data_IF_698143702215
#
_entry.id   IF_698143702215
#
_cell.length_a   1.000
_cell.length_b   1.000
_cell.length_c   1.000
_cell.angle_alpha   90.00
_cell.angle_beta   90.00
_cell.angle_gamma   90.00
#
_symmetry.space_group_name_H-M   'P 1'
#
loop_
_entity.id
_entity.type
_entity.pdbx_description
1 polymer ?
#
# COMPACT_ATOMS: atom_id res chain seq x y z
N UNK A 1 -9.91 6.13 -1.23
CA UNK A 1 -9.10 7.38 -1.28
C UNK A 1 -9.56 8.57 -2.02
N UNK A 2 -9.01 9.89 -1.58
CA UNK A 2 -8.96 11.46 -2.18
C UNK A 2 -8.47 10.88 -3.91
N UNK A 3 -8.91 11.89 -5.01
CA UNK A 3 -7.83 12.24 -5.96
C UNK A 3 -6.73 12.80 -5.65
N UNK A 4 -5.32 12.02 -6.63
CA UNK A 4 -4.18 12.39 -6.04
C UNK A 4 -4.05 13.51 -7.44
N UNK A 5 -4.61 15.12 -6.92
CA UNK A 5 -4.40 15.97 -7.98
C UNK A 5 -3.02 16.77 -7.81
N UNK A 6 -2.26 16.98 -8.90
CA UNK A 6 -1.01 17.18 -9.73
C UNK A 6 -1.00 18.29 -8.73
N UNK A 7 0.65 18.27 -7.95
CA UNK A 7 1.23 19.96 -7.67
C UNK A 7 2.69 20.01 -7.20
N UNK A 8 3.72 20.67 -7.23
CA UNK A 8 4.76 20.91 -6.78
C UNK A 8 4.97 20.03 -5.34
N UNK A 9 5.97 18.89 -4.94
CA UNK A 9 6.28 18.50 -3.84
C UNK A 9 7.20 19.90 -3.21
N UNK A 10 7.28 19.81 -2.22
CA UNK A 10 8.21 20.17 -0.81
C UNK A 10 9.47 19.51 -0.95
N UNK A 11 10.38 20.05 -0.60
CA UNK A 11 11.80 19.04 -0.02
C UNK A 11 11.26 19.26 1.46
N UNK A 12 11.92 18.36 2.14
CA UNK A 12 11.93 18.03 3.77
C UNK A 12 12.31 19.08 4.27
N UNK A 13 13.45 19.57 4.38
CA UNK A 13 13.61 21.60 5.17
C UNK A 13 12.83 22.11 4.22
N UNK A 14 12.00 22.14 3.59
CA UNK A 14 11.31 23.33 3.02
C UNK A 14 9.20 23.06 4.27
N UNK A 15 9.38 21.73 3.94
CA UNK A 15 8.51 20.80 4.60
C UNK A 15 8.58 21.65 5.81
N UNK A 16 9.88 21.24 6.91
CA UNK A 16 9.78 21.32 7.90
C UNK A 16 9.90 23.13 8.13
N UNK A 17 10.02 24.05 7.69
CA UNK A 17 10.00 25.77 7.50
C UNK A 17 8.32 25.81 7.70
N UNK A 18 7.78 25.18 7.40
CA UNK A 18 6.17 25.53 6.96
C UNK A 18 5.23 24.32 8.20
N UNK A 19 6.12 23.50 8.75
CA UNK A 19 5.44 22.92 9.68
C UNK A 19 4.21 23.43 10.84
N UNK A 20 4.59 24.66 11.38
CA UNK A 20 3.60 25.03 11.90
C UNK A 20 2.33 25.65 11.80
N UNK A 21 2.98 26.10 10.17
CA UNK A 21 1.85 27.21 9.13
C UNK A 21 1.29 26.05 8.86
N UNK A 22 1.43 24.98 8.71
CA UNK A 22 0.28 23.73 8.25
C UNK A 22 -0.43 22.65 9.28
N UNK A 23 0.82 22.84 10.39
CA UNK A 23 -0.84 23.05 11.82
C UNK A 23 -1.44 23.60 12.30
N UNK A 24 -1.43 24.77 11.81
CA UNK A 24 -2.40 25.96 12.47
C UNK A 24 -3.48 25.97 11.41
N UNK A 25 -3.25 26.01 10.17
CA UNK A 25 -4.19 26.05 9.33
C UNK A 25 -5.22 24.68 8.95
N UNK A 26 -4.44 23.73 9.64
CA UNK A 26 -5.46 22.11 10.06
C UNK A 26 -6.45 22.41 10.64
N UNK A 27 -5.78 22.87 11.98
CA UNK A 27 -6.50 23.19 13.09
C UNK A 27 -7.90 24.30 12.72
N UNK A 28 -7.52 25.59 11.81
CA UNK A 28 -8.65 26.07 11.38
C UNK A 28 -9.51 25.42 10.53
N UNK A 29 -9.18 24.71 9.43
CA UNK A 29 -10.12 23.87 8.69
C UNK A 29 -10.88 23.04 9.99
N UNK A 30 -10.14 22.74 10.46
CA UNK A 30 -11.07 21.31 11.51
C UNK A 30 -11.81 22.12 12.15
N UNK A 31 -11.73 22.82 12.81
CA UNK A 31 -12.61 23.91 13.77
C UNK A 31 -13.91 24.29 12.65
N UNK A 32 -13.62 24.93 11.69
CA UNK A 32 -14.32 25.99 10.64
C UNK A 32 -15.58 24.06 10.14
N UNK A 33 -15.04 23.22 9.84
CA UNK A 33 -15.68 21.51 9.50
C UNK A 33 -16.22 21.53 10.48
N UNK A 34 -16.16 21.30 11.85
CA UNK A 34 -16.77 20.53 13.33
C UNK A 34 -17.88 21.39 13.24
N UNK A 35 -17.67 23.32 13.18
CA UNK A 35 -18.66 23.99 13.51
C UNK A 35 -20.05 24.01 12.49
N UNK A 36 -19.52 23.47 11.47
CA UNK A 36 -20.64 23.49 10.03
C UNK A 36 -21.35 22.00 10.17
N UNK A 37 -20.67 21.10 10.80
CA UNK A 37 -21.16 19.63 10.26
C UNK A 37 -21.62 19.25 12.12
N UNK A 38 -20.86 19.81 12.99
CA UNK A 38 -21.56 18.97 14.08
C UNK A 38 -22.97 18.62 14.38
N UNK A 39 -23.55 19.30 13.66
CA UNK A 39 -25.08 19.17 14.08
C UNK A 39 -25.98 18.24 13.08
N UNK A 40 -25.20 18.33 12.37
CA UNK A 40 -25.79 16.93 11.26
C UNK A 40 -26.16 15.75 11.55
N UNK A 41 -27.18 15.38 11.48
CA UNK A 41 -28.00 14.17 11.60
C UNK A 41 -28.60 13.73 10.60
N UNK A 42 -29.29 12.66 10.62
CA UNK A 42 -29.92 11.85 9.84
C UNK A 42 -29.35 11.55 8.38
N UNK A 43 -27.78 11.26 8.14
CA UNK A 43 -27.39 10.38 7.22
C UNK A 43 -27.71 8.94 7.18
N UNK A 44 -27.70 8.33 6.10
CA UNK A 44 -28.46 6.92 6.41
C UNK A 44 -26.70 6.25 6.53
N UNK A 45 -26.92 5.21 6.65
CA UNK A 45 -25.55 4.03 6.60
C UNK A 45 -25.20 3.64 5.66
N UNK A 46 -24.15 4.04 4.70
CA UNK A 46 -23.63 3.90 3.72
C UNK A 46 -21.61 3.51 3.96
N UNK A 47 -21.12 2.52 3.13
CA UNK A 47 -20.43 1.91 2.87
C UNK A 47 -19.57 1.50 1.91
N UNK A 48 -18.67 1.20 2.26
CA UNK A 48 -17.68 0.70 1.15
C UNK A 48 -16.51 -0.03 1.40
N UNK A 49 -16.20 -0.34 0.36
CA UNK A 49 -14.77 -1.53 0.19
C UNK A 49 -13.34 -0.90 -0.46
N UNK A 50 -12.08 -1.23 0.18
CA UNK A 50 -11.20 -0.62 -0.60
C UNK A 50 -10.14 -1.86 -0.87
N UNK A 51 -9.98 -2.14 -1.63
CA UNK A 51 -8.92 -3.07 -1.92
C UNK A 51 -7.83 -2.96 -2.95
N UNK A 52 -7.29 -3.85 -2.56
CA UNK A 52 -5.62 -3.31 -2.86
C UNK A 52 -4.78 -4.67 -3.66
N UNK A 53 -4.11 -4.69 -4.96
CA UNK A 53 -3.53 -5.49 -5.29
C UNK A 53 -2.24 -5.52 -5.90
N UNK A 54 -1.56 -6.68 -5.93
CA UNK A 54 -0.24 -6.26 -6.83
C UNK A 54 -0.90 -6.82 -8.31
N UNK A 55 -0.01 -6.49 -8.50
CA UNK A 55 0.57 -7.23 -10.24
C UNK A 55 1.87 -7.65 -10.27
N UNK A 56 1.36 -9.12 -10.63
CA UNK A 56 2.56 -10.39 -10.58
C UNK A 56 2.79 -10.85 -12.05
N UNK A 57 4.12 -11.31 -12.61
CA UNK A 57 4.49 -11.64 -13.47
C UNK A 57 4.93 -12.68 -12.84
N UNK A 58 4.67 -13.99 -14.30
CA UNK A 58 4.54 -15.10 -13.63
C UNK A 58 5.91 -15.26 -15.08
N UNK A 59 6.79 -15.88 -15.15
CA UNK A 59 7.93 -16.35 -16.34
C UNK A 59 7.95 -17.79 -15.94
N UNK A 60 7.18 -18.88 -16.37
CA UNK A 60 7.35 -19.88 -16.74
C UNK A 60 8.52 -21.15 -16.94
N UNK A 61 9.22 -20.53 -18.00
CA UNK A 61 10.07 -20.41 -18.62
C UNK A 61 11.16 -20.43 -17.67
N UNK A 62 11.37 -19.81 -17.02
CA UNK A 62 12.68 -19.85 -15.84
C UNK A 62 11.88 -19.41 -14.49
N UNK A 63 10.93 -20.45 -14.35
CA UNK A 63 10.57 -20.68 -12.80
C UNK A 63 10.18 -19.50 -12.04
N UNK A 64 9.78 -18.71 -12.22
CA UNK A 64 10.36 -17.52 -11.28
C UNK A 64 8.67 -16.60 -11.86
N UNK A 65 8.23 -15.77 -10.42
CA UNK A 65 7.07 -14.80 -9.79
C UNK A 65 8.47 -13.74 -10.14
N UNK A 66 7.71 -12.31 -10.34
CA UNK A 66 8.07 -11.14 -10.23
C UNK A 66 6.77 -10.15 -9.91
N UNK A 67 7.08 -8.83 -9.11
CA UNK A 67 6.54 -7.96 -9.31
C UNK A 67 6.32 -6.85 -10.81
N UNK A 68 5.15 -6.72 -11.01
CA UNK A 68 4.89 -5.42 -12.78
C UNK A 68 5.11 -4.54 -12.57
N UNK A 69 6.06 -3.75 -12.56
CA UNK A 69 5.67 -2.35 -12.56
C UNK A 69 4.72 -1.13 -13.64
N UNK A 70 4.09 -1.93 -13.67
CA UNK A 70 3.11 -1.51 -14.59
C UNK A 70 1.76 -0.59 -14.06
N UNK A 71 2.02 -0.04 -12.62
CA UNK A 71 0.81 0.56 -12.56
C UNK A 71 0.62 2.21 -13.38
N UNK A 72 1.35 2.35 -13.37
CA UNK A 72 1.12 3.94 -14.23
C UNK A 72 1.02 3.90 -15.49
N UNK A 73 1.09 2.49 -16.13
CA UNK A 73 0.39 2.33 -17.44
C UNK A 73 -0.84 1.64 -17.24
N UNK A 74 -1.18 1.03 -16.28
CA UNK A 74 -2.83 0.68 -15.63
C UNK A 74 -3.61 1.69 -15.57
N UNK A 75 -3.33 2.42 -14.62
CA UNK A 75 -4.20 3.38 -13.93
C UNK A 75 -4.89 4.33 -14.83
N UNK A 76 -4.08 4.95 -15.77
CA UNK A 76 -4.52 5.91 -16.35
C UNK A 76 -6.19 5.44 -17.45
N UNK A 77 -5.90 3.97 -18.40
CA UNK A 77 -7.03 3.20 -18.65
C UNK A 77 -8.11 3.09 -18.09
N UNK A 78 -7.69 2.80 -16.82
CA UNK A 78 -8.51 2.01 -15.41
C UNK A 78 -9.69 3.04 -14.95
N UNK A 79 -8.86 4.88 -14.78
CA UNK A 79 -9.59 5.80 -14.77
C UNK A 79 -10.36 6.40 -16.15
N UNK A 80 -10.08 5.85 -17.31
CA UNK A 80 -10.88 6.05 -18.40
C UNK A 80 -12.75 6.97 -18.36
N UNK A 81 -12.90 5.61 -17.60
CA UNK A 81 -14.67 5.54 -17.43
C UNK A 81 -14.70 6.45 -16.32
N UNK A 82 -14.27 6.52 -15.29
CA UNK A 82 -14.70 7.63 -14.34
C UNK A 82 -14.30 9.09 -14.85
N UNK A 83 -13.19 9.48 -15.63
CA UNK A 83 -12.91 10.60 -16.11
C UNK A 83 -14.27 10.86 -17.12
N UNK A 84 -14.46 9.62 -17.91
CA UNK A 84 -16.05 10.17 -19.09
C UNK A 84 -17.16 10.37 -18.08
N UNK A 85 -17.22 9.80 -17.58
CA UNK A 85 -18.38 9.69 -16.34
C UNK A 85 -18.63 9.19 -14.70
N UNK A 86 -17.96 10.29 -13.86
CA UNK A 86 -17.89 10.00 -12.58
C UNK A 86 -19.08 9.66 -11.93
N UNK A 87 -20.39 9.91 -12.13
CA UNK A 87 -21.54 9.50 -11.39
C UNK A 87 -21.75 8.25 -11.75
N UNK A 88 -21.81 7.07 -13.06
CA UNK A 88 -22.27 6.44 -13.66
C UNK A 88 -21.13 5.09 -13.53
N UNK A 89 -20.11 5.07 -13.14
CA UNK A 89 -19.16 4.32 -12.89
C UNK A 89 -19.76 3.33 -11.69
N UNK A 90 -18.82 2.26 -12.35
CA UNK A 90 -18.77 0.33 -11.03
C UNK A 90 -17.77 0.82 -10.59
N UNK A 91 -17.28 1.27 -10.75
CA UNK A 91 -15.49 0.50 -9.94
C UNK A 91 -14.61 2.28 -9.97
N UNK A 92 -13.48 2.31 -9.22
CA UNK A 92 -13.38 3.47 -8.80
C UNK A 92 -11.39 3.08 -8.66
N UNK A 93 -10.29 3.48 -9.52
CA UNK A 93 -8.81 3.04 -9.08
C UNK A 93 -8.36 4.26 -8.96
N UNK A 94 -7.33 3.58 -8.27
CA UNK A 94 -6.67 4.82 -7.51
C UNK A 94 -4.71 4.01 -7.55
N UNK A 95 -3.81 5.15 -7.84
CA UNK A 95 -2.39 4.32 -7.55
C UNK A 95 -2.02 4.08 -6.19
N UNK A 96 -1.47 3.23 -5.60
CA UNK A 96 -0.75 2.70 -4.68
C UNK A 96 0.53 3.37 -3.90
N UNK A 97 1.43 2.94 -3.08
CA UNK A 97 2.81 3.18 -3.19
C UNK A 97 3.58 2.37 -3.78
N UNK A 98 3.73 1.38 -4.16
CA UNK A 98 4.22 0.32 -5.32
C UNK A 98 3.45 0.76 -6.48
N UNK A 99 4.75 0.79 -7.51
CA UNK A 99 4.81 0.70 -9.54
C UNK A 99 4.34 -0.28 -9.68
N UNK A 100 3.67 -1.56 -8.93
CA UNK A 100 3.04 -2.66 -9.16
C UNK A 100 1.85 -3.21 -8.58
N UNK A 101 1.28 -2.09 -7.78
CA UNK A 101 0.09 -1.88 -6.94
C UNK A 101 -1.02 -0.94 -7.59
N UNK A 102 -2.58 -1.25 -7.46
CA UNK A 102 -3.47 -0.80 -7.82
C UNK A 102 -4.79 -1.06 -6.80
N UNK A 103 -5.15 0.34 -6.27
CA UNK A 103 -6.33 0.01 -5.24
C UNK A 103 -7.63 0.35 -6.41
N UNK A 104 -8.85 -1.07 -6.13
CA UNK A 104 -10.12 -0.54 -6.26
C UNK A 104 -11.03 -0.77 -5.96
N UNK A 105 -12.16 0.35 -5.57
CA UNK A 105 -13.11 0.59 -4.48
C UNK A 105 -14.51 0.14 -5.67
N UNK A 106 -15.58 0.07 -5.24
CA UNK A 106 -17.00 0.38 -5.57
C UNK A 106 -16.95 1.76 -6.33
N UNK A 107 -17.76 1.79 -7.15
CA UNK A 107 -18.04 3.10 -7.95
C UNK A 107 -18.87 4.34 -7.37
N UNK A 108 -20.20 3.53 -6.47
CA UNK A 108 -20.78 4.23 -5.37
C UNK A 108 -20.86 3.06 -3.84
N UNK A 109 -20.91 4.11 -2.78
CA UNK A 109 -20.84 3.43 -1.60
C UNK A 109 -22.41 2.63 -1.80
N UNK A 110 -22.06 1.37 -1.00
CA UNK A 110 -22.97 0.41 -0.67
C UNK A 110 -24.33 0.97 0.47
N UNK A 111 -25.73 0.70 0.13
CA UNK A 111 -26.53 1.16 0.85
C UNK A 111 -26.58 0.30 2.23
N UNK A 112 -27.69 0.53 3.53
CA UNK A 112 -27.79 0.15 4.67
C UNK A 112 -28.24 -1.38 4.49
N UNK A 113 -29.35 -1.83 3.74
CA UNK A 113 -29.86 -2.88 3.50
C UNK A 113 -29.39 -4.34 3.31
N UNK A 114 -29.76 -4.72 4.31
CA UNK A 114 -29.06 -6.88 3.90
C UNK A 114 -28.96 -6.70 2.80
N UNK A 115 -29.53 -6.62 1.31
CA UNK A 115 -29.63 -7.13 0.27
C UNK A 115 -28.53 -6.45 -0.29
N UNK A 116 -27.66 -5.74 -0.19
CA UNK A 116 -26.36 -4.98 -0.44
C UNK A 116 -25.24 -5.82 -0.12
N UNK A 117 -25.03 -6.81 0.97
CA UNK A 117 -24.09 -7.59 1.19
C UNK A 117 -23.95 -8.73 -0.05
N UNK A 118 -25.14 -8.85 -0.79
CA UNK A 118 -25.06 -10.17 -2.00
C UNK A 118 -24.08 -9.28 -3.30
N UNK A 119 -24.14 -7.78 -3.06
CA UNK A 119 -23.60 -7.43 -4.76
C UNK A 119 -21.95 -6.93 -4.11
N UNK A 120 -21.42 -7.19 -3.01
CA UNK A 120 -20.29 -6.56 -2.70
C UNK A 120 -18.98 -7.68 -3.32
N UNK A 121 -19.40 -9.16 -3.21
CA UNK A 121 -18.43 -10.25 -3.80
C UNK A 121 -18.22 -9.70 -5.29
N UNK A 122 -19.86 -9.41 -6.41
CA UNK A 122 -20.21 -9.16 -7.49
C UNK A 122 -19.35 -7.92 -8.14
N UNK A 123 -19.18 -7.24 -7.10
CA UNK A 123 -18.31 -5.86 -7.26
C UNK A 123 -17.12 -6.15 -7.57
N UNK A 124 -16.01 -6.70 -6.31
CA UNK A 124 -14.55 -7.35 -6.34
C UNK A 124 -14.71 -8.18 -7.71
N UNK A 125 -15.32 -9.23 -7.94
CA UNK A 125 -15.39 -9.87 -9.42
C UNK A 125 -15.29 -9.24 -10.32
N UNK A 126 -15.82 -8.18 -10.85
CA UNK A 126 -16.00 -6.84 -12.06
C UNK A 126 -14.58 -5.92 -11.94
N UNK A 127 -14.23 -5.91 -10.58
CA UNK A 127 -13.50 -4.94 -10.20
C UNK A 127 -11.90 -5.81 -10.95
N UNK A 128 -12.15 -7.05 -10.66
CA UNK A 128 -10.84 -8.33 -11.05
C UNK A 128 -10.77 -8.29 -12.28
N UNK A 129 -11.77 -8.60 -13.57
CA UNK A 129 -11.86 -8.77 -14.58
C UNK A 129 -11.35 -7.73 -15.32
N UNK A 130 -12.37 -6.05 -14.67
CA UNK A 130 -11.56 -5.17 -15.48
C UNK A 130 -10.51 -4.78 -15.61
N UNK A 131 -9.58 -5.07 -14.44
CA UNK A 131 -8.13 -4.70 -14.35
C UNK A 131 -7.47 -6.11 -14.84
N UNK A 132 -8.16 -7.36 -14.90
CA UNK A 132 -7.11 -8.60 -15.42
C UNK A 132 -7.62 -8.26 -17.11
N UNK A 133 -8.41 -7.39 -18.01
CA UNK A 133 -8.88 -7.17 -19.21
C UNK A 133 -7.81 -6.52 -20.07
N UNK A 134 -6.66 -5.86 -19.17
CA UNK A 134 -5.82 -4.83 -19.36
C UNK A 134 -4.10 -5.32 -19.35
N UNK A 135 -3.97 -6.43 -18.71
CA UNK A 135 -2.59 -7.09 -17.92
C UNK A 135 -2.01 -7.76 -19.71
N UNK A 136 -1.17 -7.99 -19.46
CA UNK A 136 -0.08 -8.79 -20.51
C UNK A 136 0.18 -10.05 -20.47
N UNK A 137 0.72 -10.64 -21.11
CA UNK A 137 0.83 -12.23 -21.06
C UNK A 137 2.14 -12.24 -19.68
N UNK A 138 1.58 -13.12 -18.97
CA UNK A 138 1.72 -13.69 -17.68
C UNK A 138 1.76 -12.93 -16.66
N UNK A 139 0.54 -12.16 -16.88
CA UNK A 139 0.44 -10.96 -15.78
C UNK A 139 -0.76 -11.09 -14.87
N UNK A 140 -0.95 -11.36 -13.74
CA UNK A 140 -2.04 -12.04 -13.05
C UNK A 140 -2.31 -11.04 -11.84
N UNK A 141 -3.33 -10.03 -11.61
CA UNK A 141 -3.55 -9.30 -10.89
C UNK A 141 -3.96 -10.25 -9.24
N UNK A 142 -3.30 -9.95 -8.17
CA UNK A 142 -3.18 -10.82 -6.83
C UNK A 142 -3.54 -9.73 -6.07
N UNK A 143 -4.67 -10.45 -5.03
CA UNK A 143 -5.32 -9.88 -3.75
C UNK A 143 -4.69 -10.54 -2.54
N UNK A 144 -3.31 -9.99 -2.86
CA UNK A 144 -1.80 -10.58 -1.43
C UNK A 144 -1.25 -9.76 -0.68
N UNK A 145 -1.43 -9.96 0.27
CA UNK A 145 -1.36 -8.88 1.43
C UNK A 145 -0.07 -8.31 1.17
N UNK A 146 1.10 -9.37 0.70
CA UNK A 146 2.61 -9.08 0.36
C UNK A 146 3.34 -10.14 -0.83
N UNK A 147 4.20 -9.60 -1.55
CA UNK A 147 5.16 -10.27 -2.31
C UNK A 147 5.40 -11.01 -1.66
N UNK A 148 6.03 -12.18 -1.33
CA UNK A 148 6.49 -12.99 -0.51
C UNK A 148 8.35 -12.80 -1.07
N UNK A 149 8.89 -12.32 -2.35
CA UNK A 149 9.79 -12.10 -2.75
C UNK A 149 10.58 -10.52 -2.90
N UNK A 150 9.64 -9.69 -2.37
CA UNK A 150 9.94 -8.04 -2.70
C UNK A 150 11.29 -7.81 -1.61
N UNK A 151 11.94 -6.92 -2.15
CA UNK A 151 13.85 -7.13 -1.85
C UNK A 151 14.44 -7.99 -2.55
N UNK A 152 14.02 -9.20 -2.38
CA UNK A 152 15.08 -10.31 -3.11
C UNK A 152 15.80 -9.45 -4.81
N UNK A 153 17.05 -10.21 -4.84
CA UNK A 153 17.37 -9.89 -6.02
C UNK A 153 16.28 -10.05 -6.97
N UNK A 154 16.48 -9.23 -7.97
CA UNK A 154 15.49 -9.58 -9.28
C UNK A 154 14.07 -10.01 -8.96
N UNK A 155 13.18 -9.11 -7.87
CA UNK A 155 11.94 -9.42 -7.42
C UNK A 155 11.31 -8.46 -8.54
N UNK A 156 11.88 -7.49 -9.23
CA UNK A 156 10.62 -6.64 -10.26
C UNK A 156 10.34 -6.86 -11.57
N UNK A 157 9.86 -6.64 -12.29
CA UNK A 157 9.45 -6.89 -13.87
C UNK A 157 9.43 -5.31 -14.21
N UNK A 158 10.04 -4.79 -14.94
CA UNK A 158 11.60 -5.30 -15.60
C UNK A 158 12.68 -5.08 -14.06
N UNK A 159 13.16 -5.71 -14.06
CA UNK A 159 14.85 -6.40 -13.01
C UNK A 159 15.30 -4.80 -13.12
N UNK A 160 15.19 -4.32 -11.49
CA UNK A 160 16.13 -2.79 -10.94
C UNK A 160 16.52 -3.37 -9.77
N UNK A 161 17.76 -2.52 -9.92
CA UNK A 161 18.86 -2.51 -8.85
C UNK A 161 18.83 -1.47 -7.19
N UNK A 162 18.64 -2.03 -6.37
CA UNK A 162 19.07 -0.77 -5.38
C UNK A 162 20.47 -0.04 -5.32
N UNK A 163 19.81 1.18 -4.74
CA UNK A 163 20.72 2.14 -4.72
C UNK A 163 21.40 2.89 -3.15
N UNK A 164 22.21 2.10 -2.73
CA UNK A 164 22.20 2.63 -1.07
C UNK A 164 22.78 3.31 -1.20
N UNK A 165 23.49 3.93 -2.01
CA UNK A 165 24.21 5.09 -1.50
C UNK A 165 23.65 6.70 -2.19
N UNK A 166 22.51 6.61 -2.93
CA UNK A 166 21.80 7.72 -3.24
C UNK A 166 20.18 7.21 -3.66
N UNK A 167 19.67 8.62 -4.60
CA UNK A 167 18.49 8.29 -5.03
C UNK A 167 17.43 8.23 -3.67
N UNK A 168 16.03 8.19 -3.69
CA UNK A 168 15.18 8.26 -2.93
C UNK A 168 15.12 7.31 -1.49
N UNK A 169 14.87 6.12 -2.16
CA UNK A 169 15.05 5.12 -0.49
C UNK A 169 16.50 5.04 -0.26
N UNK A 170 17.07 5.11 -0.84
CA UNK A 170 18.85 4.73 -0.40
C UNK A 170 18.56 3.31 0.61
N UNK A 171 17.64 2.29 0.02
CA UNK A 171 17.81 0.94 0.52
C UNK A 171 18.82 0.00 -0.37
N UNK A 172 19.00 -0.61 0.80
CA UNK A 172 20.06 -2.19 0.07
C UNK A 172 19.30 -3.05 -0.81
N UNK A 173 17.80 -2.87 -0.71
CA UNK A 173 16.94 -3.66 -1.19
C UNK A 173 15.98 -3.89 -2.34
N UNK A 174 15.21 -2.72 -2.03
CA UNK A 174 14.28 -1.71 -2.63
C UNK A 174 15.21 -1.01 -3.99
N UNK A 175 14.85 -1.23 -4.75
CA UNK A 175 14.64 0.21 -5.64
C UNK A 175 13.89 1.42 -5.86
N UNK A 176 14.52 2.28 -6.58
CA UNK A 176 13.38 3.21 -6.52
C UNK A 176 11.85 3.42 -7.28
N UNK A 177 12.24 2.30 -8.36
CA UNK A 177 11.25 2.08 -9.42
C UNK A 177 10.37 1.17 -9.12
N UNK A 178 10.29 0.41 -8.00
CA UNK A 178 9.57 -0.23 -7.13
C UNK A 178 8.39 0.70 -6.66
N UNK A 179 8.34 2.28 -6.58
CA UNK A 179 7.65 3.02 -6.06
C UNK A 179 6.76 3.35 -7.41
N UNK A 180 5.81 3.87 -6.96
CA UNK A 180 4.52 4.23 -8.21
C UNK A 180 5.33 5.48 -8.88
N UNK A 181 5.58 5.65 -10.04
CA UNK A 181 6.24 6.37 -11.08
C UNK A 181 5.51 7.33 -11.41
N UNK A 182 3.74 7.53 -11.45
CA UNK A 182 3.19 8.70 -12.09
C UNK A 182 2.66 9.41 -11.37
N UNK A 183 3.00 9.52 -9.86
CA UNK A 183 2.65 10.61 -8.88
C UNK A 183 3.98 11.12 -8.19
N UNK A 184 4.31 12.19 -7.49
CA UNK A 184 5.18 12.85 -7.35
C UNK A 184 5.42 12.79 -5.38
N UNK A 185 4.12 12.21 -5.04
CA UNK A 185 3.92 12.00 -3.45
C UNK A 185 4.23 11.18 -2.77
N UNK A 186 4.39 10.05 -3.34
CA UNK A 186 5.09 8.84 -2.95
C UNK A 186 6.56 8.89 -3.15
N UNK A 187 7.12 9.37 -4.02
CA UNK A 187 8.85 9.57 -4.15
C UNK A 187 9.43 10.78 -3.12
N UNK A 188 8.14 11.71 -3.05
CA UNK A 188 8.48 13.10 -1.85
C UNK A 188 8.34 12.15 -0.67
N UNK A 189 7.82 11.76 -0.03
CA UNK A 189 6.78 11.13 1.33
C UNK A 189 8.65 10.22 1.82
N UNK A 190 9.16 9.25 1.38
CA UNK A 190 10.27 8.36 1.19
C UNK A 190 11.47 9.19 1.75
N UNK A 191 11.83 10.11 0.96
CA UNK A 191 12.70 10.83 1.59
C UNK A 191 12.62 11.55 2.63
N UNK A 192 11.70 12.29 2.69
CA UNK A 192 11.04 13.60 3.68
C UNK A 192 11.20 12.72 5.33
N UNK A 193 10.65 10.91 4.76
CA UNK A 193 10.60 10.42 6.27
C UNK A 193 12.01 10.19 6.83
N UNK A 194 12.53 9.67 5.64
CA UNK A 194 13.91 9.44 6.03
C UNK A 194 15.04 10.92 6.94
N UNK A 195 15.10 11.63 6.26
CA UNK A 195 15.73 13.03 6.34
C UNK A 195 14.84 13.58 7.43
N UNK A 196 13.75 13.15 7.89
CA UNK A 196 13.05 13.73 9.41
C UNK A 196 13.76 12.68 10.43
N UNK A 197 13.77 11.42 9.95
CA UNK A 197 14.41 9.96 11.38
C UNK A 197 15.95 10.79 11.17
N UNK A 198 16.39 11.00 10.24
CA UNK A 198 17.74 11.38 10.10
C UNK A 198 18.71 9.88 9.66
N UNK A 199 18.03 8.80 9.52
CA UNK A 199 18.75 7.32 9.31
C UNK A 199 17.44 6.52 8.44
N UNK A 200 17.48 5.72 7.73
CA UNK A 200 16.63 4.77 7.28
C UNK A 200 15.53 4.12 8.10
N UNK A 201 14.30 4.00 7.39
CA UNK A 201 13.75 3.22 8.38
C UNK A 201 14.29 1.53 8.15
N UNK A 202 14.08 1.24 9.58
CA UNK A 202 14.69 -0.24 10.18
C UNK A 202 12.85 -1.33 10.66
N UNK A 203 12.87 -2.16 10.09
CA UNK A 203 12.00 -3.25 10.09
C UNK A 203 12.71 -4.13 10.53
N UNK A 204 12.34 -5.35 11.86
CA UNK A 204 13.45 -6.47 12.06
C UNK A 204 12.28 -7.14 12.25
N UNK A 205 11.95 -8.20 11.67
CA UNK A 205 10.72 -9.61 11.43
C UNK A 205 12.07 -10.61 12.09
N UNK A 206 11.67 -11.34 13.10
CA UNK A 206 12.25 -12.73 13.67
C UNK A 206 12.24 -13.80 12.61
N UNK A 207 13.48 -13.98 12.39
CA UNK A 207 13.16 -15.31 11.23
C UNK A 207 12.75 -16.84 11.34
N UNK A 208 11.93 -17.47 11.17
CA UNK A 208 11.43 -18.61 11.79
C UNK A 208 12.59 -19.99 11.62
N UNK A 209 12.62 -20.44 12.88
CA UNK A 209 14.13 -20.85 13.04
C UNK A 209 13.44 -22.58 13.14
N UNK A 210 13.76 -22.92 12.00
CA UNK A 210 13.89 -24.21 11.34
C UNK A 210 15.37 -25.00 11.50
N UNK A 211 15.20 -26.50 11.43
CA UNK A 211 16.15 -27.24 11.84
C UNK A 211 17.82 -26.79 10.80
N UNK A 212 17.22 -26.08 9.57
CA UNK A 212 18.74 -25.32 8.80
C UNK A 212 18.64 -24.02 8.76
N UNK A 213 18.21 -23.64 9.32
CA UNK A 213 18.25 -22.02 9.46
C UNK A 213 19.59 -21.64 9.94
N UNK A 214 19.92 -20.54 9.01
CA UNK A 214 20.97 -19.73 9.15
C UNK A 214 21.28 -18.87 9.78
N UNK A 215 22.16 -18.00 11.00
CA UNK A 215 22.13 -17.33 11.75
C UNK A 215 23.32 -17.06 11.75
N UNK A 216 23.89 -15.18 11.16
CA UNK A 216 23.44 -14.56 10.84
C UNK A 216 21.94 -14.85 9.62
N UNK A 217 21.11 -14.13 9.43
CA UNK A 217 20.18 -14.60 8.18
C UNK A 217 20.50 -14.14 7.00
N UNK A 218 21.57 -12.92 6.87
CA UNK A 218 22.11 -12.41 5.95
C UNK A 218 23.00 -11.35 6.47
N UNK A 219 23.42 -10.72 5.44
CA UNK A 219 24.71 -9.32 5.88
C UNK A 219 24.36 -8.35 6.23
N UNK A 220 22.57 -8.23 6.35
CA UNK A 220 22.38 -7.26 7.24
C UNK A 220 23.28 -6.56 8.00
N UNK A 221 23.25 -7.02 9.21
CA UNK A 221 23.61 -6.76 10.34
C UNK A 221 25.15 -6.32 10.02
N UNK A 222 25.78 -6.28 9.09
CA UNK A 222 26.95 -5.81 8.74
C UNK A 222 27.12 -4.52 8.13
N UNK A 223 25.97 -4.58 7.22
CA UNK A 223 25.72 -3.55 6.42
C UNK A 223 25.05 -2.33 6.94
N UNK A 224 23.88 -2.67 8.18
CA UNK A 224 23.63 -2.18 9.18
C UNK A 224 23.98 -2.43 10.44
N UNK A 225 25.06 -1.99 11.30
CA UNK A 225 25.27 -2.88 12.09
C UNK A 225 24.54 -1.75 13.76
N UNK A 226 23.64 -0.50 13.40
CA UNK A 226 23.14 -0.23 14.41
C UNK A 226 21.71 -0.53 14.48
N UNK A 227 21.18 -0.99 13.60
CA UNK A 227 19.56 -0.99 13.30
C UNK A 227 19.52 -2.79 12.75
N UNK A 228 20.48 -3.16 12.20
CA UNK A 228 19.46 -4.74 11.76
C UNK A 228 20.63 -5.85 13.02
N UNK A 229 19.35 -6.67 12.83
CA UNK A 229 19.63 -8.01 14.16
C UNK A 229 19.36 -9.26 13.34
N UNK A 230 21.08 -10.24 13.61
CA UNK A 230 21.26 -11.03 12.94
C UNK A 230 20.38 -12.41 12.54
N UNK A 231 19.40 -12.50 13.97
CA UNK A 231 18.06 -13.33 13.81
C UNK A 231 16.95 -12.88 12.83
N UNK A 232 16.87 -11.92 12.35
CA UNK A 232 15.68 -11.22 11.38
C UNK A 232 15.67 -11.02 10.23
N UNK A 233 15.11 -11.33 10.02
CA UNK A 233 15.06 -10.77 8.31
C UNK A 233 14.57 -9.11 8.19
N UNK A 234 16.03 -8.44 7.81
CA UNK A 234 16.10 -6.74 8.32
C UNK A 234 15.23 -6.27 7.12
N UNK A 235 14.54 -5.29 6.96
CA UNK A 235 14.00 -4.34 5.74
C UNK A 235 13.96 -2.72 6.22
N UNK A 236 14.86 -2.10 5.15
CA UNK A 236 14.97 -0.87 5.48
C UNK A 236 14.24 0.29 4.68
N UNK A 237 13.13 -0.20 3.73
CA UNK A 237 12.47 1.07 2.83
C UNK A 237 10.98 1.19 3.17
N UNK A 238 10.32 1.59 2.87
CA UNK A 238 8.94 2.21 3.22
C UNK A 238 8.41 1.12 2.57
N UNK A 239 8.87 0.96 0.75
CA UNK A 239 8.19 -0.38 0.35
C UNK A 239 8.12 -1.45 0.95
N UNK A 240 8.64 -1.93 1.51
CA UNK A 240 8.57 -2.89 2.37
C UNK A 240 6.98 -3.18 3.73
N UNK A 241 6.36 -1.83 3.81
CA UNK A 241 4.79 -1.84 4.70
C UNK A 241 4.42 -1.18 3.66
N UNK A 242 4.44 0.03 3.09
CA UNK A 242 3.36 0.42 1.98
C UNK A 242 3.48 -0.19 0.68
N UNK A 243 4.04 -1.32 0.16
CA UNK A 243 4.10 -2.06 -1.06
C UNK A 243 3.25 -3.61 -0.64
N UNK A 244 2.69 -3.28 0.55
CA UNK A 244 2.11 -4.57 1.12
C UNK A 244 0.49 -3.71 0.75
N UNK A 245 -0.47 -4.57 1.08
CA UNK A 245 -1.96 -5.14 0.60
C UNK A 245 -2.69 -5.36 1.69
N UNK A 246 -3.54 -4.32 1.78
CA UNK A 246 -5.00 -4.17 3.25
C UNK A 246 -6.04 -4.83 2.18
N UNK A 247 -7.21 -5.09 3.05
CA UNK A 247 -8.56 -4.91 2.85
C UNK A 247 -9.14 -3.81 3.69
N UNK A 248 -9.77 -2.75 3.39
CA UNK A 248 -10.25 -1.41 4.42
C UNK A 248 -11.84 -1.26 4.02
N UNK A 249 -12.53 -0.85 4.98
CA UNK A 249 -14.22 -0.47 4.72
C UNK A 249 -13.77 0.45 5.77
N UNK A 250 -15.05 1.30 4.84
CA UNK A 250 -15.18 2.58 5.41
C UNK A 250 -16.91 2.75 5.28
N UNK A 251 -17.45 3.07 7.13
CA UNK A 251 -18.80 3.39 7.10
C UNK A 251 -19.39 4.46 7.34
N UNK A 252 -20.25 5.07 6.93
CA UNK A 252 -20.91 6.20 7.15
C UNK A 252 -21.88 6.55 8.61
N UNK A 253 -21.29 6.78 9.49
CA UNK A 253 -22.70 6.83 10.49
C UNK A 253 -23.41 7.79 10.35
N UNK A 254 -24.30 7.81 11.23
CA UNK A 254 -26.08 9.11 10.97
C UNK A 254 -26.05 10.76 12.02
N UNK A 255 -24.66 10.18 12.07
CA UNK A 255 -23.93 11.86 13.23
C UNK A 255 -22.44 11.70 13.78
N UNK A 256 -21.49 12.53 13.96
CA UNK A 256 -20.57 12.65 14.61
C UNK A 256 -20.96 12.30 16.34
N UNK A 257 -21.86 11.92 16.86
CA UNK A 257 -22.34 11.12 18.02
C UNK A 257 -21.62 9.50 17.75
N UNK A 258 -22.47 9.12 16.39
CA UNK A 258 -22.64 7.71 16.51
C UNK A 258 -21.21 7.56 15.73
N UNK A 259 -20.37 8.20 15.36
CA UNK A 259 -19.27 7.70 14.56
C UNK A 259 -18.22 7.80 15.72
N UNK A 260 -18.25 8.62 16.53
CA UNK A 260 -17.43 8.67 17.80
C UNK A 260 -17.90 7.15 18.66
N UNK A 261 -18.91 6.81 18.94
CA UNK A 261 -19.48 5.64 19.32
C UNK A 261 -18.90 4.47 18.70
N UNK A 262 -19.55 3.86 17.64
CA UNK A 262 -18.61 3.09 16.80
C UNK A 262 -17.31 3.26 16.19
N UNK A 263 -16.66 4.45 16.40
CA UNK A 263 -14.62 4.28 16.27
C UNK A 263 -14.11 4.10 17.77
N UNK A 264 -14.73 3.91 19.07
CA UNK A 264 -14.56 3.80 20.30
C UNK A 264 -15.14 1.85 20.32
N UNK A 265 -16.31 1.87 19.49
CA UNK A 265 -16.46 0.35 19.61
C UNK A 265 -16.17 -1.06 18.47
N UNK A 266 -15.18 -0.15 17.73
CA UNK A 266 -14.53 -1.37 16.77
C UNK A 266 -12.93 -0.97 17.34
N UNK A 267 -11.86 0.06 17.76
CA UNK A 267 -11.26 -0.20 18.13
C UNK A 267 -10.22 -1.61 18.70
N UNK A 268 -11.18 -1.96 19.84
CA UNK A 268 -10.63 -3.05 20.17
C UNK A 268 -10.92 -4.53 19.54
N UNK A 269 -11.85 -4.44 18.08
CA UNK A 269 -11.24 -5.54 17.45
C UNK A 269 -10.46 -5.57 16.53
N UNK A 270 -9.62 -4.39 15.83
CA UNK A 270 -8.50 -4.59 15.23
C UNK A 270 -7.57 -5.17 15.26
N UNK A 271 -7.30 -5.21 16.79
CA UNK A 271 -6.30 -6.85 16.85
C UNK A 271 -6.05 -7.63 16.56
N UNK A 272 -8.11 -8.25 16.76
CA UNK A 272 -8.75 -9.45 16.85
C UNK A 272 -9.04 -9.49 15.14
N UNK A 273 -9.07 -9.18 14.69
CA UNK A 273 -9.97 -8.69 13.25
C UNK A 273 -8.54 -9.21 12.68
N UNK A 274 -6.71 -8.01 12.69
CA UNK A 274 -5.47 -8.44 12.14
C UNK A 274 -5.04 -9.95 12.66
N UNK A 275 -5.24 -10.44 14.04
CA UNK A 275 -5.10 -11.97 13.72
C UNK A 275 -5.84 -13.24 12.84
N UNK A 276 -7.33 -12.51 12.57
CA UNK A 276 -7.94 -13.69 12.34
C UNK A 276 -8.12 -13.57 10.80
N UNK A 277 -7.58 -12.26 9.99
CA UNK A 277 -7.03 -12.23 8.85
C UNK A 277 -5.97 -12.51 8.56
N UNK A 278 -4.71 -12.66 9.47
CA UNK A 278 -3.49 -13.21 9.15
C UNK A 278 -3.21 -14.03 7.66
N UNK A 279 -3.01 -13.44 6.88
CA UNK A 279 -2.47 -13.85 5.18
C UNK A 279 -1.19 -13.58 5.17
N UNK A 280 -0.43 -13.06 5.62
CA UNK A 280 1.34 -13.01 5.78
C UNK A 280 2.04 -13.75 6.62
N UNK A 281 2.55 -15.04 6.14
CA UNK A 281 3.65 -15.57 7.06
C UNK A 281 5.11 -15.60 6.44
N UNK A 282 4.88 -14.84 5.15
CA UNK A 282 6.54 -15.51 4.56
C UNK A 282 7.57 -13.81 3.68
N UNK A 283 7.99 -13.58 4.69
CA UNK A 283 9.58 -12.46 3.61
C UNK A 283 10.23 -13.37 3.70
N UNK A 284 10.48 -13.72 2.07
CA UNK A 284 11.63 -14.31 1.55
C UNK A 284 13.05 -13.29 1.48
N UNK A 285 13.74 -13.50 2.47
CA UNK A 285 15.30 -12.71 1.64
C UNK A 285 16.03 -14.12 1.96
N UNK A 286 15.74 -15.15 2.31
CA UNK A 286 16.79 -16.30 2.50
C UNK A 286 17.08 -17.84 2.22
N UNK A 287 15.87 -17.81 1.58
CA UNK A 287 15.30 -19.24 0.98
C UNK A 287 16.18 -19.68 -0.05
N UNK A 288 16.49 -18.83 -1.20
CA UNK A 288 16.73 -19.23 -2.60
C UNK A 288 18.72 -19.68 -2.83
N UNK A 289 19.25 -19.82 -1.60
CA UNK A 289 21.06 -20.60 -1.71
C UNK A 289 20.95 -21.57 -2.33
N UNK A 290 20.22 -22.44 -2.72
CA UNK A 290 19.98 -24.18 -2.67
C UNK A 290 19.26 -24.65 -3.95
N UNK A 291 19.09 -23.69 -5.02
CA UNK A 291 18.82 -24.36 -6.15
C UNK A 291 19.45 -24.40 -7.55
N UNK A 292 20.76 -24.11 -7.00
CA UNK A 292 21.74 -23.95 -8.30
C UNK A 292 22.97 -25.10 -7.93
N UNK A 293 22.42 -26.29 -7.82
CA UNK A 293 22.92 -27.37 -7.64
C UNK A 293 22.80 -28.07 -8.91
#
# INVERSE_FOLDING_TARGET
MGLLTEGSPLSWEETKALAEHVRQHGVEQFINLYRKLQDRTGDVLKWGDEVEYVIVKFDDKNERATVSLRANELLPKLQEKELADPQNVKSLWRPEYGGYMVEGTPGKPYGGLLAHFNIVEANMQYRRAEASALLQDGEVIMSITNFPRLGCTNFTSPPYKPTPNEGVTRSHYFPDEGIYQGHPRFKTLTPNIRLRRGEKVAINIPVFRDVNTKIPVDNSHTLEPDAAKPDCVYMDAMGFGMGCCCLQLTFQACCITEARTLYDQLAPLCPIMLALSATFRKQTKTFLKHSQR
#
